data_IF_851290403364
#
_entry.id   IF_851290403364
#
_cell.length_a   1.000
_cell.length_b   1.000
_cell.length_c   1.000
_cell.angle_alpha   90.00
_cell.angle_beta   90.00
_cell.angle_gamma   90.00
#
_symmetry.space_group_name_H-M   'P 1'
#
loop_
_entity.id
_entity.type
_entity.pdbx_description
1 polymer ?
#
# COMPACT_ATOMS: atom_id res chain seq x y z
N UNK A 1 -12.80 0.27 -7.99
CA UNK A 1 -12.89 -0.72 -9.31
C UNK A 1 -11.65 -1.27 -9.40
N UNK A 2 -11.23 -2.69 -8.97
CA UNK A 2 -9.50 -2.95 -8.87
C UNK A 2 -8.61 -2.81 -10.01
N UNK A 3 -7.40 -2.45 -9.95
CA UNK A 3 -6.32 -2.42 -11.31
C UNK A 3 -6.83 -3.54 -12.26
N UNK A 4 -6.52 -4.70 -11.60
CA UNK A 4 -7.19 -5.61 -12.31
C UNK A 4 -8.21 -6.14 -13.53
N UNK A 5 -9.55 -5.86 -12.62
CA UNK A 5 -10.09 -5.83 -13.87
C UNK A 5 -10.52 -4.80 -14.79
N UNK A 6 -9.87 -3.78 -14.82
CA UNK A 6 -9.23 -2.51 -15.74
C UNK A 6 -8.32 -3.33 -16.34
N UNK A 7 -7.52 -4.33 -16.20
CA UNK A 7 -6.25 -4.32 -17.01
C UNK A 7 -7.24 -5.38 -18.22
N UNK A 8 -8.44 -6.27 -17.62
CA UNK A 8 -8.60 -6.85 -18.18
C UNK A 8 -10.55 -6.77 -19.44
N UNK A 9 -10.88 -5.16 -18.72
CA UNK A 9 -11.63 -4.44 -19.49
C UNK A 9 -10.96 -3.90 -20.76
N UNK A 10 -9.95 -3.65 -20.38
CA UNK A 10 -9.18 -2.53 -21.28
C UNK A 10 -8.38 -3.32 -22.68
N UNK A 11 -8.19 -3.32 -23.81
CA UNK A 11 -7.32 -3.84 -24.95
C UNK A 11 -5.74 -2.95 -24.77
N UNK A 12 -4.75 -3.37 -23.78
CA UNK A 12 -4.05 -3.09 -23.28
C UNK A 12 -2.73 -3.29 -24.93
N UNK A 13 -1.62 -2.80 -24.76
CA UNK A 13 -0.98 -3.25 -25.99
C UNK A 13 -0.32 -4.40 -25.49
N UNK A 14 0.14 -5.13 -26.53
CA UNK A 14 1.31 -6.48 -25.91
C UNK A 14 2.85 -5.82 -25.46
N UNK A 15 2.61 -6.20 -24.27
CA UNK A 15 3.97 -6.18 -23.09
C UNK A 15 3.95 -4.87 -22.55
N UNK A 16 2.91 -4.76 -22.40
CA UNK A 16 2.32 -3.27 -21.08
C UNK A 16 2.67 -3.45 -19.81
N UNK A 17 3.85 -2.98 -19.53
CA UNK A 17 3.83 -3.12 -17.73
C UNK A 17 3.55 -1.73 -17.52
N UNK A 18 3.09 -1.90 -16.06
CA UNK A 18 2.07 -0.98 -15.42
C UNK A 18 2.70 -1.18 -13.47
N UNK A 19 3.26 -0.02 -13.02
CA UNK A 19 3.11 -0.27 -11.86
C UNK A 19 1.84 0.30 -10.88
N UNK A 20 1.63 -0.84 -10.03
CA UNK A 20 0.27 -1.02 -9.34
C UNK A 20 0.78 -0.85 -7.65
N UNK A 21 0.40 0.65 -6.94
CA UNK A 21 0.45 0.19 -5.63
C UNK A 21 -0.35 2.05 -5.42
N UNK A 22 -0.01 2.68 -4.05
CA UNK A 22 -0.47 3.78 -3.66
C UNK A 22 0.08 4.99 -4.35
N UNK A 23 1.21 4.65 -4.82
CA UNK A 23 2.00 5.74 -5.32
C UNK A 23 1.75 6.68 -3.62
N UNK A 24 2.09 6.51 -2.16
CA UNK A 24 2.20 7.14 -1.57
C UNK A 24 3.18 6.53 -0.45
N UNK A 25 4.25 6.68 -0.03
CA UNK A 25 5.66 6.14 0.84
C UNK A 25 4.73 6.37 2.22
N UNK A 26 5.10 5.08 2.81
CA UNK A 26 4.78 4.95 3.89
C UNK A 26 6.48 4.42 5.06
N UNK A 27 6.43 4.94 5.82
CA UNK A 27 7.58 4.71 6.77
C UNK A 27 7.28 3.30 7.27
N UNK A 28 8.15 2.39 8.06
CA UNK A 28 7.52 1.13 8.82
C UNK A 28 7.20 1.96 10.13
N UNK A 29 7.61 2.93 10.59
CA UNK A 29 6.99 3.41 11.72
C UNK A 29 5.65 3.80 11.77
N UNK A 30 5.30 4.58 10.87
CA UNK A 30 4.34 4.82 10.21
C UNK A 30 3.32 3.95 10.70
N UNK A 31 3.41 2.95 9.72
CA UNK A 31 2.62 1.42 9.74
C UNK A 31 2.13 0.33 10.77
N UNK A 32 3.74 0.54 11.44
CA UNK A 32 3.17 -0.20 13.22
C UNK A 32 2.49 0.80 13.89
N UNK A 33 2.60 1.77 14.01
CA UNK A 33 1.65 2.99 14.32
C UNK A 33 0.28 3.13 14.18
N UNK A 34 -0.04 2.37 12.66
CA UNK A 34 -1.54 2.56 12.13
C UNK A 34 -2.01 1.43 12.44
N UNK A 35 -1.15 0.45 12.67
CA UNK A 35 -1.47 -0.92 12.98
C UNK A 35 -1.71 -1.40 14.68
N UNK A 36 -1.47 -0.45 15.83
CA UNK A 36 -2.01 0.02 17.00
C UNK A 36 -2.83 0.00 17.21
N UNK A 37 -3.08 1.59 16.35
CA UNK A 37 -4.50 1.90 15.93
C UNK A 37 -5.55 1.36 15.67
N UNK A 38 -5.54 0.40 14.43
CA UNK A 38 -6.63 -0.02 14.15
C UNK A 38 -6.63 -1.34 15.09
N UNK A 39 -5.97 -1.83 15.59
CA UNK A 39 -6.18 -3.11 16.74
C UNK A 39 -6.91 -2.19 18.01
N UNK A 40 -6.97 -1.03 18.05
CA UNK A 40 -7.42 -0.59 19.22
C UNK A 40 -6.09 -0.29 20.73
N UNK A 41 -5.47 -0.36 20.37
CA UNK A 41 -3.56 -0.70 21.45
C UNK A 41 -2.96 0.44 21.48
N UNK A 42 -3.56 1.67 21.62
CA UNK A 42 -2.84 2.78 21.34
C UNK A 42 -1.38 3.12 22.83
N UNK A 43 -1.70 1.85 23.18
CA UNK A 43 -1.00 1.62 24.67
C UNK A 43 0.80 1.10 24.41
N UNK A 44 0.84 0.78 22.85
CA UNK A 44 1.63 0.07 22.38
C UNK A 44 2.73 0.96 21.87
N UNK A 45 3.89 0.60 21.50
CA UNK A 45 4.97 1.85 20.88
C UNK A 45 5.76 0.84 20.48
N UNK A 46 5.96 1.01 18.70
CA UNK A 46 7.00 0.66 18.20
C UNK A 46 8.42 0.48 18.56
N UNK A 47 9.18 -0.89 18.66
CA UNK A 47 10.61 -0.76 19.09
C UNK A 47 11.42 -1.31 17.59
N UNK A 48 12.34 -0.45 17.97
CA UNK A 48 13.59 -0.85 16.62
C UNK A 48 14.94 -1.37 16.83
N UNK A 49 14.73 -2.43 17.09
CA UNK A 49 15.84 -3.67 17.74
C UNK A 49 17.22 -3.82 17.14
N UNK A 50 17.34 -2.79 15.79
CA UNK A 50 18.48 -2.65 14.54
C UNK A 50 18.87 -1.21 14.66
N UNK A 51 19.29 -0.33 15.56
CA UNK A 51 19.93 1.12 15.20
C UNK A 51 21.19 0.44 14.13
N UNK A 52 21.35 0.78 13.02
CA UNK A 52 22.61 0.71 12.71
C UNK A 52 22.28 -0.11 10.80
N UNK A 53 21.38 -0.54 10.61
CA UNK A 53 20.55 -1.14 9.19
C UNK A 53 21.01 0.07 8.88
N UNK A 54 21.24 0.45 6.91
CA UNK A 54 20.69 1.31 6.35
C UNK A 54 19.62 1.10 5.97
N UNK A 55 19.19 2.08 5.90
CA UNK A 55 17.34 2.40 5.57
C UNK A 55 17.06 1.92 4.46
N UNK A 56 16.15 0.72 4.29
CA UNK A 56 15.97 0.32 2.97
C UNK A 56 15.37 1.42 1.75
N UNK A 57 15.76 1.55 0.25
CA UNK A 57 15.67 2.91 -0.26
C UNK A 57 13.75 2.50 -0.86
N UNK A 58 13.38 3.95 -0.19
CA UNK A 58 11.55 3.92 -0.28
C UNK A 58 11.87 3.53 -1.43
N UNK A 59 10.37 2.39 -1.38
CA UNK A 59 9.51 2.39 -2.85
C UNK A 59 8.34 1.89 -2.62
N UNK A 60 8.01 3.40 -3.80
CA UNK A 60 6.72 3.50 -4.05
C UNK A 60 6.17 3.64 -5.52
N UNK A 61 5.05 3.25 -6.37
CA UNK A 61 4.89 2.74 -7.36
C UNK A 61 4.42 4.18 -8.29
N UNK A 62 4.86 4.48 -9.40
CA UNK A 62 4.89 5.96 -9.91
C UNK A 62 3.17 5.16 -10.61
N UNK A 63 2.19 6.22 -10.41
CA UNK A 63 1.17 5.79 -10.76
C UNK A 63 0.81 6.32 -12.35
N UNK A 64 1.49 7.41 -12.91
CA UNK A 64 1.49 7.90 -14.61
C UNK A 64 0.66 6.83 -15.13
N UNK A 65 1.81 5.60 -15.22
CA UNK A 65 1.25 4.84 -16.67
C UNK A 65 -0.39 3.90 -16.15
N UNK A 66 -0.61 3.92 -14.91
CA UNK A 66 -1.41 3.36 -14.48
C UNK A 66 -3.03 3.98 -14.15
N UNK A 67 -2.65 4.90 -14.30
CA UNK A 67 -3.75 5.87 -14.49
C UNK A 67 -3.95 6.46 -15.95
N UNK A 68 -2.78 6.34 -16.74
CA UNK A 68 -2.98 6.67 -18.25
C UNK A 68 -3.76 5.89 -18.96
N UNK A 69 -3.46 4.24 -18.58
CA UNK A 69 -3.75 3.07 -19.75
C UNK A 69 -4.82 2.28 -19.25
N UNK A 70 -5.15 2.52 -17.65
CA UNK A 70 -6.32 1.84 -17.31
C UNK A 70 -7.14 3.09 -16.77
N UNK A 71 -6.69 4.00 -16.25
CA UNK A 71 -7.74 4.54 -15.33
C UNK A 71 -8.10 4.00 -14.06
N UNK A 72 -6.77 3.79 -13.41
CA UNK A 72 -6.56 3.21 -11.88
C UNK A 72 -6.28 4.32 -11.34
N UNK A 73 -6.82 4.19 -10.38
CA UNK A 73 -6.41 5.24 -9.04
C UNK A 73 -6.80 4.46 -7.57
N UNK A 74 -5.65 4.42 -6.93
CA UNK A 74 -5.93 4.20 -5.61
C UNK A 74 -7.25 4.39 -4.55
N UNK A 75 -7.57 3.80 -4.00
CA UNK A 75 -8.92 4.57 -3.50
C UNK A 75 -8.96 3.71 -1.50
N UNK A 76 -7.83 3.00 -1.51
CA UNK A 76 -8.64 2.27 -0.03
C UNK A 76 -6.44 2.67 0.59
N UNK A 77 -6.60 3.23 1.65
CA UNK A 77 -5.21 3.97 1.89
C UNK A 77 -4.89 3.02 2.94
N UNK A 78 -3.55 2.96 3.59
CA UNK A 78 -3.17 1.85 4.70
C UNK A 78 -4.27 1.38 5.80
N UNK A 79 -4.22 3.27 6.34
CA UNK A 79 -5.12 3.10 7.99
C UNK A 79 -6.89 1.98 7.63
N UNK A 80 -7.34 2.40 6.37
CA UNK A 80 -8.59 1.82 5.85
C UNK A 80 -8.47 0.80 6.13
N UNK A 81 -7.59 0.02 4.72
CA UNK A 81 -7.17 -1.39 4.96
C UNK A 81 -7.06 -2.12 6.34
N UNK A 82 -6.17 -1.55 6.99
CA UNK A 82 -6.16 -2.03 8.21
C UNK A 82 -7.11 -1.94 9.07
N UNK A 83 -8.24 -1.18 8.80
CA UNK A 83 -9.65 -1.52 9.88
C UNK A 83 -10.05 -2.45 9.19
N UNK A 84 -10.16 -3.04 7.96
CA UNK A 84 -10.87 -4.27 7.76
C UNK A 84 -9.93 -5.53 8.12
N UNK A 85 -9.48 -5.68 9.48
CA UNK A 85 -8.74 -6.84 9.80
C UNK A 85 -8.97 -7.97 10.64
N UNK A 86 -10.21 -7.82 10.34
CA UNK A 86 -11.48 -9.14 10.73
C UNK A 86 -10.62 -10.53 9.97
N UNK A 87 -10.21 -10.23 8.77
CA UNK A 87 -9.60 -11.77 8.11
C UNK A 87 -8.40 -11.99 8.91
N UNK A 88 -7.82 -11.04 9.69
CA UNK A 88 -6.57 -11.58 9.99
C UNK A 88 -6.71 -12.19 11.89
N UNK A 89 -7.65 -11.04 12.67
CA UNK A 89 -8.05 -11.35 13.99
C UNK A 89 -9.00 -12.32 14.16
N UNK A 90 -8.52 -13.31 15.33
CA UNK A 90 -9.70 -14.05 15.27
C UNK A 90 -11.02 -13.85 15.84
#
# INVERSE_FOLDING_TARGET
MLALTRALERRLGHWTVVNVGTGVPISLREAAEMACEAMGRLDLEPISIAPGMEPAPSSFADLRTARSVLGFEPRVGLGEGLAGKDWFLP
#
